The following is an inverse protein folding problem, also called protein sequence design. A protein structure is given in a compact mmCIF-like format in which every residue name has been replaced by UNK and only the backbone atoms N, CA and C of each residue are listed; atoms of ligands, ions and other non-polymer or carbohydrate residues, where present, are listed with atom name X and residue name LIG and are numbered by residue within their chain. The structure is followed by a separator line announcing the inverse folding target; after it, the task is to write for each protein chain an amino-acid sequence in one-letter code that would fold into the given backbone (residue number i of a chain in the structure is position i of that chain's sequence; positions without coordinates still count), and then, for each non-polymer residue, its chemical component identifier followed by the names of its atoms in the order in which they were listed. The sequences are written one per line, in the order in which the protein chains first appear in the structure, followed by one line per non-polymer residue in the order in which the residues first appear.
data_IF_379185116625
#
_entry.id   IF_379185116625
#
_cell.length_a   1.000
_cell.length_b   1.000
_cell.length_c   1.000
_cell.angle_alpha   90.00
_cell.angle_beta   90.00
_cell.angle_gamma   90.00
#
_symmetry.space_group_name_H-M   'P 1'
#
loop_
_entity.id
_entity.type
_entity.pdbx_description
1 polymer ?
#
# COMPACT_ATOMS: atom_id res chain seq x y z
N UNK A 1 -16.81 -15.68 3.40
CA UNK A 1 -15.37 -15.69 3.61
C UNK A 1 -15.43 -15.20 5.03
N UNK A 2 -14.49 -15.41 5.55
CA UNK A 2 -14.01 -14.25 6.49
C UNK A 2 -13.43 -13.45 6.46
N UNK A 3 -13.86 -12.30 6.97
CA UNK A 3 -13.61 -10.54 6.98
C UNK A 3 -11.83 -10.41 6.85
N UNK A 4 -11.06 -10.50 6.80
CA UNK A 4 -9.35 -10.18 7.00
C UNK A 4 -9.40 -8.74 7.25
N UNK A 5 -9.17 -8.45 8.70
CA UNK A 5 -8.98 -6.83 8.71
C UNK A 5 -7.29 -6.62 8.57
N UNK A 6 -7.36 -5.33 7.63
CA UNK A 6 -5.91 -4.94 7.59
C UNK A 6 -5.61 -3.77 8.39
N UNK A 7 -4.61 -3.71 8.73
CA UNK A 7 -4.31 -2.55 10.03
C UNK A 7 -3.26 -2.11 9.55
N UNK A 8 -3.38 -0.74 8.82
CA UNK A 8 -1.70 -0.11 8.82
C UNK A 8 -1.16 0.49 10.03
N UNK A 9 0.05 0.21 10.26
CA UNK A 9 0.61 1.27 11.15
C UNK A 9 1.33 2.17 11.10
N UNK A 10 1.30 3.22 12.06
CA UNK A 10 1.47 4.64 11.88
C UNK A 10 3.30 4.88 11.52
N UNK A 11 4.19 3.69 11.10
CA UNK A 11 5.46 3.51 10.52
C UNK A 11 5.22 3.09 9.01
N UNK A 12 4.23 2.58 8.73
CA UNK A 12 3.97 2.51 7.24
C UNK A 12 3.32 3.40 6.46
N UNK A 13 2.02 3.88 7.38
CA UNK A 13 1.92 5.23 6.69
C UNK A 13 2.63 5.96 6.72
N UNK A 14 3.40 6.58 7.68
CA UNK A 14 4.84 7.68 7.71
C UNK A 14 5.34 7.21 6.10
N UNK A 15 6.09 6.21 6.41
CA UNK A 15 6.91 5.88 5.55
C UNK A 15 6.24 5.90 3.95
N UNK A 16 4.96 5.46 3.56
CA UNK A 16 4.08 5.61 2.02
C UNK A 16 4.20 7.03 2.22
N UNK A 17 4.09 8.14 3.28
CA UNK A 17 3.69 9.41 2.85
C UNK A 17 4.53 10.01 2.67
N UNK A 18 6.25 9.82 3.25
CA UNK A 18 7.53 9.88 2.67
C UNK A 18 7.77 9.81 1.55
N UNK A 19 7.56 8.42 0.74
CA UNK A 19 7.70 7.89 -0.09
C UNK A 19 7.14 8.92 -1.27
N UNK A 20 5.90 9.50 -1.53
CA UNK A 20 5.80 10.41 -2.36
C UNK A 20 6.82 11.66 -2.57
N UNK A 21 7.30 12.17 -1.92
CA UNK A 21 8.47 12.97 -1.72
C UNK A 21 9.92 12.37 -2.27
N UNK A 22 10.05 11.19 -1.58
CA UNK A 22 11.46 10.58 -2.27
C UNK A 22 11.29 10.28 -3.59
N UNK A 23 10.08 9.63 -4.23
CA UNK A 23 9.52 9.72 -5.74
C UNK A 23 10.08 10.80 -6.27
N UNK A 24 9.68 11.54 -6.12
CA UNK A 24 9.53 12.83 -6.81
C UNK A 24 10.77 13.68 -6.44
N UNK A 25 11.47 13.62 -5.70
CA UNK A 25 12.63 14.53 -5.07
C UNK A 25 14.01 13.75 -5.99
N UNK A 26 13.87 12.86 -6.33
CA UNK A 26 14.74 11.22 -6.91
C UNK A 26 14.31 11.55 -8.30
N UNK A 27 13.80 12.31 -8.95
CA UNK A 27 13.13 12.54 -10.31
C UNK A 27 12.43 11.36 -10.64
N UNK A 28 11.75 10.09 -10.02
CA UNK A 28 11.05 8.97 -10.84
C UNK A 28 10.06 9.23 -11.45
N UNK A 29 9.25 10.69 -10.76
CA UNK A 29 8.27 11.22 -11.70
C UNK A 29 8.48 12.53 -11.92
N UNK A 30 8.25 12.65 -13.28
CA UNK A 30 8.14 14.09 -13.47
C UNK A 30 7.63 15.49 -12.73
N UNK A 31 6.14 15.19 -11.57
CA UNK A 31 5.90 15.36 -11.12
C UNK A 31 5.14 14.70 -9.77
N UNK A 32 4.87 15.43 -8.99
CA UNK A 32 4.87 15.33 -7.52
C UNK A 32 2.98 14.66 -7.49
N UNK A 33 2.24 15.18 -8.39
CA UNK A 33 1.05 14.54 -8.38
C UNK A 33 1.31 12.85 -9.00
N UNK A 34 2.10 12.63 -9.96
CA UNK A 34 2.40 11.40 -10.75
C UNK A 34 2.48 10.33 -9.56
N UNK A 35 3.99 11.02 -8.49
CA UNK A 35 4.36 10.28 -7.28
C UNK A 35 3.17 9.74 -6.44
N UNK A 36 2.21 11.22 -6.00
CA UNK A 36 1.00 10.61 -5.15
C UNK A 36 -0.06 9.58 -6.12
N UNK A 37 0.02 9.61 -7.72
CA UNK A 37 -0.67 8.63 -7.72
C UNK A 37 -0.04 7.10 -7.63
N UNK A 38 0.97 7.39 -7.82
CA UNK A 38 1.65 5.32 -7.85
C UNK A 38 1.17 5.19 -6.21
N UNK A 39 1.63 5.94 -5.01
CA UNK A 39 1.44 5.70 -3.68
C UNK A 39 0.38 5.30 -3.31
N UNK A 40 -0.70 5.95 -4.09
CA UNK A 40 -2.09 5.92 -3.95
C UNK A 40 -2.76 4.69 -4.27
N UNK A 41 -1.74 3.82 -5.30
CA UNK A 41 -2.33 2.46 -6.06
C UNK A 41 -1.60 1.21 -5.10
N UNK A 42 -0.62 1.80 -4.09
CA UNK A 42 -0.01 0.47 -3.15
C UNK A 42 -1.11 0.92 -2.32
N UNK A 43 -1.57 1.95 -1.60
CA UNK A 43 -2.99 2.22 -0.32
C UNK A 43 -4.15 1.28 -1.18
N UNK A 44 -4.77 1.42 -2.37
CA UNK A 44 -5.70 0.11 -3.15
C UNK A 44 -5.21 -0.83 -2.91
N UNK A 45 -4.28 -1.10 -3.72
CA UNK A 45 -3.88 -2.46 -3.40
C UNK A 45 -3.61 -3.45 -2.20
N UNK A 46 -2.99 -2.85 -0.85
CA UNK A 46 -3.23 -3.29 0.74
C UNK A 46 -4.53 -3.48 0.96
N UNK A 47 -5.50 -2.38 0.66
CA UNK A 47 -6.85 -2.35 0.81
C UNK A 47 -7.53 -3.48 0.43
N UNK A 48 -7.92 -3.53 -1.00
CA UNK A 48 -8.68 -4.51 -1.81
C UNK A 48 -7.55 -5.61 -2.04
N UNK A 49 -6.35 -5.81 -2.51
CA UNK A 49 -6.28 -7.57 -2.69
C UNK A 49 -4.89 -7.66 -1.72
N UNK A 50 -4.57 -7.47 -0.32
CA UNK A 50 -3.77 -7.77 0.40
C UNK A 50 -4.33 -8.74 0.97
N UNK A 51 -5.77 -9.10 1.18
CA UNK A 51 -6.72 -10.01 2.06
C UNK A 51 -6.61 -11.24 1.28
N UNK A 52 -6.53 -11.02 -0.19
CA UNK A 52 -6.38 -12.34 -1.05
C UNK A 52 -5.37 -13.05 -1.08
N UNK A 53 -3.86 -12.34 -0.66
CA UNK A 53 -2.79 -13.03 -0.36
C UNK A 53 -2.65 -13.88 1.13
N UNK A 54 -4.01 -13.40 2.11
CA UNK A 54 -2.99 -14.24 3.17
C UNK A 54 -3.37 -15.85 3.13
N UNK A 55 -2.34 -16.30 3.97
CA UNK A 55 -2.10 -17.87 4.05
C UNK A 55 -3.02 -18.73 4.78
N UNK A 56 -3.60 -17.80 5.43
CA UNK A 56 -5.05 -18.77 6.41
C UNK A 56 -6.26 -18.63 5.24
N UNK A 57 -6.15 -18.64 4.27
CA UNK A 57 -7.36 -18.96 4.09
C UNK A 57 -7.18 -20.28 3.29
N UNK A 58 -6.28 -21.38 3.66
CA UNK A 58 -6.25 -22.81 3.63
C UNK A 58 -5.61 -23.72 4.81
N UNK A 59 -6.46 -23.65 5.43
CA UNK A 59 -6.66 -24.29 6.43
C UNK A 59 -7.98 -25.18 6.95
N UNK A 60 -8.31 -25.73 5.89
CA UNK A 60 -10.05 -26.28 6.19
C UNK A 60 -9.61 -27.98 6.01
N UNK A 61 -8.84 -28.30 7.74
CA UNK A 61 -8.73 -29.77 7.62
C UNK A 61 -9.22 -30.29 8.87
#
# INVERSE_FOLDING_TARGET
MEKVNIILRKNVADFLNELVFNLFENDYFSNEESALHYVKKIYDFIESRLPLFTHKIHLKN
#
